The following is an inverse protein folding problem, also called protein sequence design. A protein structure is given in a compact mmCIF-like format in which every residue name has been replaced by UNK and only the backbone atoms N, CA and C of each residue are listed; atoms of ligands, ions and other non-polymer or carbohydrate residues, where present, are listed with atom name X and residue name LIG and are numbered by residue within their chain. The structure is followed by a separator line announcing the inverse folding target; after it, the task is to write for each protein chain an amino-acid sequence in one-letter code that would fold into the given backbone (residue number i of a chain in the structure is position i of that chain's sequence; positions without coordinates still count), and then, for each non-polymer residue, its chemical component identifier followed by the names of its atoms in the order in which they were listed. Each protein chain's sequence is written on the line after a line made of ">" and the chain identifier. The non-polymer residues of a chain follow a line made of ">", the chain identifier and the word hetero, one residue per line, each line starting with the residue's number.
data_IF_225385808380
#
_entry.id   IF_225385808380
#
_cell.length_a   1.000
_cell.length_b   1.000
_cell.length_c   1.000
_cell.angle_alpha   90.00
_cell.angle_beta   90.00
_cell.angle_gamma   90.00
#
_symmetry.space_group_name_H-M   'P 1'
#
loop_
_entity.id
_entity.type
_entity.pdbx_description
1 polymer ?
#
# COMPACT_ATOMS: atom_id res chain seq x y z
N UNK A 1 -23.98 -9.55 -6.16
CA UNK A 1 -22.50 -9.07 -4.64
C UNK A 1 -21.91 -10.01 -3.65
N UNK A 2 -22.77 -11.15 -3.30
CA UNK A 2 -22.30 -12.23 -2.17
C UNK A 2 -21.54 -12.89 -2.61
N UNK A 3 -21.74 -13.52 -4.39
CA UNK A 3 -20.85 -14.28 -4.54
C UNK A 3 -19.21 -13.80 -5.19
N UNK A 4 -18.92 -12.95 -4.57
CA UNK A 4 -17.49 -12.14 -5.16
C UNK A 4 -16.59 -12.02 -4.75
N UNK A 5 -16.96 -12.23 -2.76
CA UNK A 5 -15.58 -12.90 -2.00
C UNK A 5 -15.72 -13.77 -1.85
N UNK A 6 -16.66 -14.94 -1.97
CA UNK A 6 -17.25 -16.39 -1.13
C UNK A 6 -15.76 -17.08 -1.26
N UNK A 7 -15.19 -16.65 -1.71
CA UNK A 7 -13.51 -17.65 -2.12
C UNK A 7 -12.70 -17.06 -1.20
N UNK A 8 -13.12 -15.44 -0.51
CA UNK A 8 -11.59 -14.77 -0.19
C UNK A 8 -12.23 -14.90 1.17
N UNK A 9 -13.22 -15.58 2.04
CA UNK A 9 -14.16 -15.34 3.52
C UNK A 9 -13.07 -15.86 4.34
N UNK A 10 -12.26 -16.95 4.14
CA UNK A 10 -11.01 -17.18 5.37
C UNK A 10 -10.16 -15.82 5.29
N UNK A 11 -9.44 -15.27 4.52
CA UNK A 11 -8.84 -13.84 4.67
C UNK A 11 -9.55 -12.60 5.21
N UNK A 12 -10.69 -12.58 4.86
CA UNK A 12 -11.10 -11.56 5.52
C UNK A 12 -11.53 -11.62 6.94
N UNK A 13 -11.72 -13.09 7.16
CA UNK A 13 -12.13 -13.59 8.57
C UNK A 13 -10.60 -13.15 9.43
N UNK A 14 -9.37 -13.67 9.13
CA UNK A 14 -8.29 -13.24 9.25
C UNK A 14 -7.94 -12.01 9.37
N UNK A 15 -8.15 -10.94 8.26
CA UNK A 15 -8.20 -9.46 7.91
C UNK A 15 -8.77 -8.70 9.35
N UNK A 16 -10.79 -9.16 10.23
CA UNK A 16 -11.00 -8.94 10.92
C UNK A 16 -10.51 -8.59 12.15
N UNK A 17 -9.19 -9.46 12.73
CA UNK A 17 -8.61 -9.68 13.30
C UNK A 17 -7.82 -8.38 13.60
N UNK A 18 -7.22 -7.71 12.69
CA UNK A 18 -6.26 -6.49 12.41
C UNK A 18 -7.77 -5.02 12.70
N UNK A 19 -8.77 -5.40 12.75
CA UNK A 19 -9.93 -4.13 13.35
C UNK A 19 -9.44 -3.91 14.44
N UNK A 20 -9.22 -2.40 15.01
CA UNK A 20 -9.38 -1.49 15.84
C UNK A 20 -10.07 -1.72 16.91
N UNK A 21 -11.44 -2.20 15.88
CA UNK A 21 -13.15 -2.27 16.82
C UNK A 21 -13.35 -3.49 17.82
N UNK A 22 -12.45 -4.20 17.13
CA UNK A 22 -12.60 -5.57 17.82
C UNK A 22 -11.19 -5.71 18.53
N UNK A 23 -10.67 -4.99 18.86
CA UNK A 23 -9.80 -5.19 20.04
C UNK A 23 -9.74 -5.32 21.33
N UNK A 24 -11.32 -4.65 21.82
CA UNK A 24 -11.92 -4.88 22.61
C UNK A 24 -12.45 -6.51 23.39
N UNK A 25 -12.76 -6.77 21.90
CA UNK A 25 -13.56 -8.73 22.25
C UNK A 25 -11.82 -9.30 22.12
N UNK A 26 -10.71 -8.87 21.08
CA UNK A 26 -9.58 -9.52 21.72
C UNK A 26 -9.11 -10.03 22.84
N UNK A 27 -9.35 -8.67 23.85
CA UNK A 27 -8.97 -8.58 25.21
C UNK A 27 -9.44 -9.19 26.11
N UNK A 28 -11.03 -9.48 25.62
CA UNK A 28 -11.96 -10.48 27.21
C UNK A 28 -12.13 -11.51 26.48
N UNK A 29 -12.05 -11.85 25.73
CA UNK A 29 -12.26 -13.56 24.85
C UNK A 29 -10.86 -13.71 24.33
N UNK A 30 -9.56 -13.40 24.51
CA UNK A 30 -8.45 -13.68 23.46
C UNK A 30 -8.63 -14.34 22.24
N UNK A 31 -7.25 -14.88 21.43
CA UNK A 31 -7.70 -15.02 19.35
C UNK A 31 -7.75 -16.31 20.09
N UNK A 32 -8.36 -17.18 18.70
CA UNK A 32 -8.50 -18.50 18.50
C UNK A 32 -6.30 -19.14 17.89
N UNK A 33 -5.98 -19.90 18.36
CA UNK A 33 -4.91 -20.14 17.92
C UNK A 33 -4.53 -20.61 16.75
N UNK A 34 -5.70 -21.38 16.03
CA UNK A 34 -6.06 -21.59 14.58
C UNK A 34 -6.64 -20.49 13.40
N UNK A 35 -6.90 -19.08 13.96
CA UNK A 35 -6.23 -17.94 13.34
C UNK A 35 -5.45 -17.57 12.29
N UNK A 36 -5.43 -16.93 11.26
CA UNK A 36 -3.96 -16.57 10.78
C UNK A 36 -3.37 -17.37 9.48
N UNK A 37 -4.31 -18.37 8.92
CA UNK A 37 -4.16 -19.47 8.02
C UNK A 37 -3.56 -18.79 6.79
N UNK A 38 -4.78 -17.94 6.52
CA UNK A 38 -4.19 -17.40 5.11
C UNK A 38 -3.31 -16.39 4.83
N UNK A 39 -3.10 -15.72 5.82
CA UNK A 39 -2.59 -14.48 5.95
C UNK A 39 -0.83 -14.92 6.70
N UNK A 40 -0.58 -16.59 6.99
CA UNK A 40 0.58 -17.26 6.68
C UNK A 40 0.85 -17.34 5.54
N UNK A 41 -0.15 -17.73 4.47
CA UNK A 41 -0.07 -18.56 3.07
C UNK A 41 0.78 -17.39 1.98
N UNK A 42 0.00 -16.19 2.68
CA UNK A 42 0.46 -14.64 2.02
C UNK A 42 1.32 -13.98 2.11
N UNK A 43 2.03 -14.27 3.20
CA UNK A 43 3.06 -14.27 4.49
C UNK A 43 4.17 -14.87 4.71
N UNK A 44 4.76 -15.95 4.46
CA UNK A 44 5.48 -16.74 4.86
C UNK A 44 6.48 -16.84 5.37
N UNK A 45 7.42 -15.49 5.05
CA UNK A 45 7.93 -15.14 5.83
C UNK A 45 7.93 -14.84 7.15
N UNK A 46 6.09 -14.69 7.78
CA UNK A 46 6.00 -14.34 8.87
C UNK A 46 5.93 -15.31 10.03
N UNK A 47 6.17 -15.23 11.21
CA UNK A 47 5.81 -16.05 12.59
C UNK A 47 4.32 -16.07 13.32
N UNK A 48 3.70 -16.74 12.70
CA UNK A 48 1.94 -16.75 12.97
C UNK A 48 2.58 -16.99 14.73
N UNK A 49 2.98 -17.53 15.42
CA UNK A 49 3.21 -17.80 17.27
C UNK A 49 3.62 -15.83 17.50
N UNK A 50 4.22 -15.68 16.70
CA UNK A 50 5.29 -14.02 17.39
C UNK A 50 3.83 -12.84 17.07
N UNK A 51 3.12 -13.51 15.77
CA UNK A 51 2.40 -12.73 15.32
C UNK A 51 1.51 -12.23 16.31
N UNK A 52 0.75 -13.37 16.85
CA UNK A 52 -0.67 -13.52 17.50
C UNK A 52 -0.07 -13.07 19.26
N UNK A 53 0.63 -13.16 19.64
CA UNK A 53 1.43 -12.60 20.79
C UNK A 53 1.62 -10.88 20.42
N UNK A 54 2.13 -10.41 19.61
CA UNK A 54 1.85 -9.46 19.16
C UNK A 54 1.00 -8.82 18.78
N UNK A 55 -0.23 -9.19 18.28
CA UNK A 55 -1.51 -8.56 18.23
C UNK A 55 -2.29 -8.88 19.77
N UNK A 56 -2.13 -9.64 20.99
CA UNK A 56 -2.27 -9.43 21.71
C UNK A 56 -2.33 -8.34 22.90
N UNK A 57 -0.90 -8.35 22.89
CA UNK A 57 -0.26 -7.23 23.57
C UNK A 57 -0.45 -6.58 23.11
N UNK A 58 -0.60 -5.54 21.84
CA UNK A 58 -1.11 -4.58 21.29
C UNK A 58 -2.29 -4.20 21.32
N UNK A 59 -3.52 -5.34 21.15
CA UNK A 59 -4.70 -4.94 21.88
C UNK A 59 -5.10 -4.88 22.91
N UNK A 60 -4.35 -4.62 23.80
CA UNK A 60 -4.33 -4.43 25.54
C UNK A 60 -3.66 -3.35 25.43
N UNK A 61 -2.32 -2.78 24.56
CA UNK A 61 -1.98 -1.38 24.74
C UNK A 61 -2.49 -0.60 23.96
N UNK A 62 -3.41 -0.76 22.98
CA UNK A 62 -4.10 0.11 21.89
C UNK A 62 -5.38 1.11 22.73
N UNK A 63 -5.94 1.02 24.05
CA UNK A 63 -6.30 2.14 24.63
C UNK A 63 -6.18 3.32 25.51
N UNK A 64 -4.40 3.59 25.05
CA UNK A 64 -3.00 4.19 25.84
C UNK A 64 -3.15 4.70 24.49
N UNK A 65 -2.92 4.16 23.78
CA UNK A 65 -2.22 4.75 22.14
C UNK A 65 -3.37 5.77 21.44
N UNK A 66 -4.87 5.03 21.24
CA UNK A 66 -5.80 5.41 21.01
C UNK A 66 -6.45 7.31 21.23
N UNK A 67 -6.14 7.22 22.34
CA UNK A 67 -6.24 8.91 23.60
C UNK A 67 -4.85 9.48 22.91
N UNK A 68 -3.86 8.86 22.57
CA UNK A 68 -3.12 10.21 21.70
C UNK A 68 -3.45 10.87 20.60
N UNK A 69 -3.94 12.09 21.10
CA UNK A 69 -4.25 13.07 20.27
C UNK A 69 -3.66 13.12 18.83
N UNK A 70 -4.49 12.51 17.76
CA UNK A 70 -4.14 13.21 16.84
C UNK A 70 -4.83 14.61 15.52
N UNK A 71 -4.48 15.49 16.49
CA UNK A 71 -5.36 16.60 16.51
C UNK A 71 -4.31 17.57 15.04
N UNK A 72 -4.14 17.39 14.95
CA UNK A 72 -2.78 17.66 13.68
C UNK A 72 -2.84 17.30 12.30
N UNK A 73 -3.14 16.11 11.83
CA UNK A 73 -3.73 15.52 10.94
C UNK A 73 -4.33 15.63 9.64
N UNK A 74 -5.50 17.10 10.10
CA UNK A 74 -6.45 16.80 9.26
C UNK A 74 -5.83 18.09 8.05
N UNK A 75 -4.94 18.78 8.44
CA UNK A 75 -4.19 20.01 7.25
C UNK A 75 -3.64 19.42 6.52
N UNK A 76 -3.45 17.94 6.07
CA UNK A 76 -2.31 17.61 5.33
C UNK A 76 -3.00 17.27 4.02
N UNK A 77 -4.88 16.74 4.21
CA UNK A 77 -5.21 16.56 2.41
C UNK A 77 -5.63 17.47 2.08
N UNK A 78 -5.50 18.43 1.49
CA UNK A 78 -5.72 19.61 0.67
C UNK A 78 -6.21 19.07 -0.86
N UNK A 79 -7.21 19.95 -1.59
CA UNK A 79 -7.69 19.47 -2.59
C UNK A 79 -6.98 19.09 -4.07
N UNK A 80 -6.70 17.78 -4.05
CA UNK A 80 -6.63 17.47 -5.37
C UNK A 80 -4.91 17.95 -5.82
N UNK A 81 -3.71 17.39 -5.42
CA UNK A 81 -2.67 17.53 -6.02
C UNK A 81 -2.07 15.88 -5.59
N UNK A 82 -1.18 15.70 -6.71
CA UNK A 82 -0.62 14.23 -6.56
C UNK A 82 0.80 15.03 -6.27
N UNK A 83 0.85 14.89 -4.85
CA UNK A 83 2.49 14.72 -4.77
C UNK A 83 2.95 14.07 -3.65
N UNK A 84 3.82 13.49 -4.28
CA UNK A 84 4.03 12.09 -3.31
C UNK A 84 5.83 12.78 -2.59
N UNK A 85 5.08 13.93 -1.83
CA UNK A 85 6.34 14.80 -0.79
C UNK A 85 6.87 13.69 0.10
N UNK A 86 7.33 12.93 0.00
CA UNK A 86 8.32 12.21 1.22
C UNK A 86 8.39 13.68 2.45
N UNK A 87 7.61 13.08 3.40
CA UNK A 87 8.13 14.30 4.78
C UNK A 87 9.74 13.53 4.82
N UNK A 88 10.31 14.57 4.83
CA UNK A 88 11.64 15.31 5.39
C UNK A 88 11.71 15.90 6.35
N UNK A 89 11.28 15.53 7.45
CA UNK A 89 11.36 16.52 8.77
C UNK A 89 12.39 15.26 9.85
N UNK A 90 13.54 14.91 9.67
CA UNK A 90 14.71 14.59 10.37
C UNK A 90 14.67 15.02 11.37
N UNK A 91 14.16 15.83 12.70
CA UNK A 91 14.07 15.50 14.00
C UNK A 91 13.00 15.74 14.89
N UNK A 92 11.91 15.17 14.77
CA UNK A 92 11.20 14.81 16.00
C UNK A 92 11.81 14.38 17.17
N UNK A 93 12.74 15.12 18.27
CA UNK A 93 13.02 14.46 19.53
C UNK A 93 12.15 14.70 20.33
N UNK A 94 11.58 13.82 21.03
CA UNK A 94 11.02 13.70 22.14
C UNK A 94 11.59 14.14 23.33
N UNK A 95 11.72 15.76 23.78
CA UNK A 95 11.78 16.35 24.91
C UNK A 95 11.38 15.82 26.24
N UNK A 96 10.42 14.70 26.12
CA UNK A 96 10.14 13.84 27.80
C UNK A 96 11.10 12.97 28.34
N UNK A 97 11.94 13.05 29.49
CA UNK A 97 12.64 12.21 30.12
C UNK A 97 11.87 11.02 30.26
N UNK A 98 11.96 10.01 29.82
CA UNK A 98 11.42 8.03 30.41
C UNK A 98 9.56 8.15 29.89
N UNK A 99 9.43 7.47 29.31
CA UNK A 99 8.22 6.70 29.38
C UNK A 99 7.03 7.88 28.45
N UNK A 100 7.37 8.97 27.71
CA UNK A 100 6.24 9.43 27.14
C UNK A 100 5.35 8.66 26.07
N UNK A 101 3.94 7.85 26.57
CA UNK A 101 3.31 7.30 26.02
C UNK A 101 1.71 8.12 25.38
N UNK A 102 2.64 9.62 25.04
CA UNK A 102 1.54 10.66 24.35
C UNK A 102 1.75 11.06 23.45
N UNK A 103 3.06 11.18 22.84
CA UNK A 103 3.95 11.76 21.13
C UNK A 103 3.67 10.74 20.29
N UNK A 104 3.32 11.04 19.24
CA UNK A 104 3.39 10.47 18.30
C UNK A 104 4.94 9.91 17.87
N UNK A 105 6.35 10.40 18.20
CA UNK A 105 7.13 9.80 17.95
C UNK A 105 7.19 8.52 18.72
N UNK A 106 7.28 9.16 20.14
CA UNK A 106 6.93 7.40 21.29
C UNK A 106 6.24 6.07 20.91
N UNK A 107 4.86 7.02 20.49
CA UNK A 107 3.74 5.88 19.96
C UNK A 107 4.36 5.21 18.45
N UNK A 108 4.88 6.01 17.90
CA UNK A 108 5.42 5.20 16.34
C UNK A 108 6.76 4.23 16.88
N UNK A 109 7.36 4.68 17.49
CA UNK A 109 8.99 3.72 18.25
C UNK A 109 8.44 2.61 18.68
N UNK A 110 7.18 2.74 19.88
CA UNK A 110 6.63 1.28 20.13
C UNK A 110 5.82 0.68 19.20
N UNK A 111 5.04 1.19 18.22
CA UNK A 111 4.68 0.40 17.21
C UNK A 111 6.08 -0.42 16.58
N UNK A 112 6.63 0.00 16.09
CA UNK A 112 8.12 -0.08 15.46
C UNK A 112 8.94 -1.68 16.14
N UNK A 113 8.71 -1.50 17.79
CA UNK A 113 8.78 -2.96 17.75
C UNK A 113 7.76 -3.85 17.54
N UNK A 114 6.84 -4.12 17.52
CA UNK A 114 6.18 -4.78 16.85
C UNK A 114 6.25 -5.35 15.38
N UNK A 115 7.44 -5.74 15.14
CA UNK A 115 7.85 -6.13 13.93
C UNK A 115 7.02 -7.07 12.27
N UNK A 116 6.36 -7.92 13.43
CA UNK A 116 5.55 -9.09 12.01
C UNK A 116 4.24 -8.74 12.44
N UNK A 117 3.48 -7.79 13.35
CA UNK A 117 2.40 -6.88 13.39
C UNK A 117 2.50 -5.49 12.18
N UNK A 118 3.81 -5.20 12.26
CA UNK A 118 4.28 -3.81 10.85
C UNK A 118 3.86 -4.58 9.63
N UNK A 119 4.36 -5.50 9.50
CA UNK A 119 4.60 -6.25 8.40
C UNK A 119 3.05 -6.51 7.91
N UNK A 120 2.45 -6.96 8.87
CA UNK A 120 1.21 -7.18 8.20
C UNK A 120 0.18 -6.06 7.68
N UNK A 121 0.53 -4.89 8.91
CA UNK A 121 -0.83 -3.71 8.52
C UNK A 121 -0.02 -3.03 7.35
N UNK A 122 1.22 -3.50 7.05
CA UNK A 122 1.82 -2.37 5.70
C UNK A 122 1.48 -3.16 4.74
N UNK A 123 1.09 -4.83 4.49
CA UNK A 123 0.52 -5.73 3.50
C UNK A 123 -1.08 -5.28 3.64
N UNK A 124 -1.98 -5.06 4.67
CA UNK A 124 -2.94 -4.69 4.87
C UNK A 124 -3.43 -3.46 3.98
N UNK A 125 -2.23 -2.35 3.92
CA UNK A 125 -2.62 -1.17 3.46
C UNK A 125 -1.83 -0.94 1.67
N UNK A 126 -1.47 -2.05 1.64
CA UNK A 126 -1.23 -2.34 0.44
C UNK A 126 -2.44 -2.67 -0.71
N UNK A 127 -3.54 -3.65 0.04
CA UNK A 127 -4.88 -4.30 -0.58
C UNK A 127 -5.44 -2.85 -0.97
N UNK A 128 -6.16 -2.85 -1.97
CA UNK A 128 -7.14 -1.58 -2.27
C UNK A 128 -8.33 -1.77 -1.79
N UNK A 129 -8.42 -0.97 -0.47
CA UNK A 129 -9.74 -1.23 -0.25
C UNK A 129 -10.81 -0.36 -0.42
N UNK A 130 -10.89 0.12 -1.74
CA UNK A 130 -11.56 1.12 -1.91
C UNK A 130 -11.36 0.85 -3.88
N UNK A 131 -12.82 0.62 -3.96
CA UNK A 131 -13.16 1.03 -5.55
C UNK A 131 -12.63 1.96 -6.21
N UNK A 132 -12.43 2.97 -5.71
CA UNK A 132 -12.39 4.25 -6.55
C UNK A 132 -10.48 4.49 -7.26
N UNK A 133 -9.40 3.51 -6.87
CA UNK A 133 -8.26 3.43 -7.13
C UNK A 133 -8.36 2.86 -8.42
N UNK A 134 -9.07 1.48 -8.40
CA UNK A 134 -9.88 0.95 -9.93
C UNK A 134 -10.01 1.54 -11.07
N UNK A 135 -11.47 2.26 -10.52
CA UNK A 135 -11.67 3.04 -11.05
C UNK A 135 -11.71 3.98 -12.03
N UNK A 136 -10.57 4.74 -11.05
CA UNK A 136 -9.62 5.81 -11.95
C UNK A 136 -8.66 5.12 -12.85
N UNK A 137 -8.26 3.70 -12.51
CA UNK A 137 -7.24 3.05 -13.57
C UNK A 137 -8.30 2.52 -14.84
N UNK A 138 -9.46 2.45 -14.53
CA UNK A 138 -10.39 1.60 -15.80
C UNK A 138 -10.76 2.44 -16.40
N UNK A 139 -10.59 4.06 -16.13
CA UNK A 139 -11.33 5.14 -16.19
C UNK A 139 -9.90 6.01 -17.61
N UNK A 140 -8.43 5.48 -17.32
CA UNK A 140 -7.52 5.55 -18.13
C UNK A 140 -7.39 4.73 -18.68
N UNK A 141 -7.46 3.62 -18.68
CA UNK A 141 -7.85 2.50 -19.31
C UNK A 141 -8.62 2.57 -20.69
N UNK A 142 -9.86 3.23 -19.93
CA UNK A 142 -10.99 3.40 -21.07
C UNK A 142 -10.78 4.55 -22.26
N UNK A 143 -9.54 5.65 -21.65
CA UNK A 143 -9.13 6.76 -22.62
C UNK A 143 -8.05 6.01 -23.27
N UNK A 144 -7.09 4.96 -23.13
CA UNK A 144 -6.10 4.90 -24.18
C UNK A 144 -6.90 4.15 -25.43
N UNK A 145 -7.90 3.18 -24.97
CA UNK A 145 -8.52 2.43 -25.62
C UNK A 145 -9.41 2.61 -26.70
N UNK A 146 -10.16 4.23 -26.33
CA UNK A 146 -11.71 4.91 -26.81
C UNK A 146 -10.60 6.21 -27.63
N UNK A 147 -9.72 6.68 -27.26
CA UNK A 147 -9.55 8.00 -27.64
C UNK A 147 -8.46 7.97 -28.98
N UNK A 148 -7.83 6.87 -28.58
CA UNK A 148 -6.87 6.01 -30.10
C UNK A 148 -7.63 5.53 -30.87
N UNK A 149 -8.74 5.51 -30.82
CA UNK A 149 -10.04 4.35 -31.96
C UNK A 149 -8.74 3.17 -32.77
N UNK A 150 -8.22 2.55 -31.82
CA UNK A 150 -7.45 1.98 -32.30
C UNK A 150 -8.00 0.31 -32.38
N UNK A 151 -7.48 0.06 -33.35
CA UNK A 151 -7.44 -2.03 -33.00
C UNK A 151 -6.76 -2.21 -32.69
N UNK A 152 -5.96 -1.77 -31.56
CA UNK A 152 -5.07 -2.27 -30.61
C UNK A 152 -4.84 -3.90 -30.20
N UNK A 153 -3.89 -4.43 -30.22
CA UNK A 153 -3.79 -5.82 -29.64
C UNK A 153 -3.52 -6.09 -28.14
N UNK A 154 -4.10 -6.77 -27.65
CA UNK A 154 -4.55 -6.74 -26.05
C UNK A 154 -2.54 -6.78 -25.34
N UNK A 155 -1.74 -7.41 -26.18
CA UNK A 155 -0.09 -6.73 -25.63
C UNK A 155 -0.15 -5.26 -25.97
N UNK A 156 -0.25 -4.52 -27.28
CA UNK A 156 0.04 -2.87 -27.31
C UNK A 156 -0.74 -2.37 -25.82
N UNK A 157 -1.92 -2.63 -25.79
CA UNK A 157 -2.67 -2.31 -24.92
C UNK A 157 -2.06 -2.30 -23.48
N UNK A 158 -1.53 -3.27 -22.92
CA UNK A 158 -1.00 -3.64 -21.45
C UNK A 158 0.26 -2.67 -21.89
N UNK A 159 1.27 -2.67 -22.35
CA UNK A 159 2.29 -1.32 -22.52
C UNK A 159 1.87 -0.32 -22.89
N UNK A 160 0.95 -0.08 -23.63
CA UNK A 160 0.22 1.54 -23.15
C UNK A 160 0.08 1.99 -22.01
N UNK A 161 -0.83 1.23 -21.21
CA UNK A 161 -1.63 1.18 -19.88
C UNK A 161 -0.41 1.18 -19.05
N UNK A 162 0.70 0.02 -19.12
CA UNK A 162 2.04 0.01 -18.08
C UNK A 162 2.47 1.82 -18.20
N UNK A 163 2.77 1.75 -19.43
CA UNK A 163 3.23 3.07 -19.78
C UNK A 163 2.49 4.36 -19.19
N UNK A 164 1.08 4.33 -19.06
CA UNK A 164 0.35 4.96 -18.20
C UNK A 164 0.10 5.17 -16.74
N UNK A 165 0.71 4.32 -16.14
CA UNK A 165 0.84 3.93 -14.68
C UNK A 165 2.27 4.65 -14.34
N UNK A 166 3.09 4.44 -14.99
CA UNK A 166 4.62 4.34 -14.73
C UNK A 166 5.58 5.93 -15.78
N UNK A 167 4.41 6.67 -15.84
CA UNK A 167 4.17 7.60 -16.55
C UNK A 167 5.62 8.30 -15.30
N UNK A 168 5.49 8.96 -14.51
CA UNK A 168 6.41 9.63 -13.73
C UNK A 168 8.27 9.09 -14.12
N UNK A 169 8.36 7.45 -14.18
CA UNK A 169 9.65 6.77 -14.55
C UNK A 169 10.18 7.15 -15.97
N UNK A 170 8.66 7.77 -16.95
CA UNK A 170 9.22 8.07 -18.24
C UNK A 170 9.86 9.46 -18.72
N UNK A 171 8.97 10.21 -17.55
CA UNK A 171 9.55 11.65 -17.08
C UNK A 171 10.86 11.66 -17.74
N UNK A 172 11.30 10.71 -16.66
CA UNK A 172 13.24 11.01 -16.70
C UNK A 172 13.87 10.59 -17.86
N UNK A 173 13.25 9.68 -18.70
CA UNK A 173 13.49 9.13 -19.68
C UNK A 173 13.86 9.69 -20.81
N UNK A 174 14.67 10.40 -21.80
CA UNK A 174 14.92 11.32 -22.92
C UNK A 174 14.32 10.51 -24.01
N UNK A 175 13.37 11.33 -25.01
CA UNK A 175 13.02 10.54 -26.22
C UNK A 175 13.87 9.79 -26.93
N UNK A 176 15.22 10.70 -27.45
CA UNK A 176 15.99 10.88 -27.56
C UNK A 176 17.26 9.27 -27.64
N UNK A 177 17.13 8.83 -26.34
CA UNK A 177 18.07 7.75 -25.57
C UNK A 177 16.67 6.76 -26.39
N UNK A 178 15.90 6.74 -26.09
CA UNK A 178 14.65 5.58 -26.68
C UNK A 178 14.98 5.86 -28.05
N UNK A 179 14.86 6.49 -28.87
CA UNK A 179 14.75 6.62 -30.26
C UNK A 179 16.66 6.12 -30.61
N UNK A 180 17.89 5.89 -30.02
CA UNK A 180 18.85 5.80 -30.03
C UNK A 180 19.21 3.91 -29.60
N UNK A 181 18.23 3.79 -28.40
CA UNK A 181 18.12 2.58 -28.86
C UNK A 181 17.23 1.78 -29.03
N UNK A 182 16.52 2.28 -29.79
CA UNK A 182 15.58 1.56 -30.81
C UNK A 182 16.41 1.32 -32.04
N UNK A 183 17.21 2.16 -32.57
CA UNK A 183 18.64 2.58 -33.92
C UNK A 183 19.14 1.03 -33.65
N UNK A 184 20.21 1.53 -32.46
CA UNK A 184 20.97 -0.08 -31.92
C UNK A 184 20.13 -1.79 -32.55
N UNK A 185 18.93 -1.43 -31.90
CA UNK A 185 18.32 -3.00 -32.12
C UNK A 185 17.57 -3.33 -33.54
N UNK A 186 17.35 -2.14 -34.66
CA UNK A 186 16.55 -2.31 -35.82
C UNK A 186 17.47 -1.37 -36.98
N UNK A 187 18.26 -2.50 -37.75
CA UNK A 187 18.90 -1.71 -38.83
C UNK A 187 18.30 -0.97 -40.15
N UNK A 188 16.68 -1.52 -40.01
CA UNK A 188 15.62 -0.42 -40.91
C UNK A 188 15.37 0.97 -40.20
N UNK A 189 15.21 1.38 -38.32
CA UNK A 189 15.03 2.37 -38.15
C UNK A 189 16.31 3.35 -38.58
N UNK A 190 17.67 2.52 -38.26
CA UNK A 190 19.05 3.23 -38.47
C UNK A 190 18.93 3.63 -39.85
N UNK A 191 17.99 3.02 -41.03
CA UNK A 191 18.17 3.86 -42.42
C UNK A 191 17.59 4.54 -42.69
N UNK A 192 16.55 4.93 -41.74
CA UNK A 192 15.35 6.02 -42.13
C UNK A 192 15.93 7.13 -41.20
N UNK A 193 16.41 6.66 -40.34
CA UNK A 193 16.77 8.16 -39.23
C UNK A 193 17.74 8.94 -40.02
N UNK A 194 18.80 8.02 -40.90
CA UNK A 194 19.70 9.14 -41.25
C UNK A 194 19.64 9.45 -42.93
N UNK A 195 18.67 10.90 -42.65
CA UNK A 195 18.53 11.67 -43.94
C UNK A 195 19.27 13.09 -43.80
#
# INVERSE_FOLDING_TARGET
>A
MEQRFAHCKELYGDLELFDLRRFKDIRDNGINPNSMNEISQLLPTIDNNVLLEQLKSFAHFWPTISKTTLKNTDDIYGPEYDSEDYFEDDNFVCKKEENCMKCLLCVVNIIHKYKELFKVYLFLLTIPLTQVTCERSFSKLKIIKTRLRSCINQENLEALFLMNCERELLLDISPDAVIDFMCEKSSEMLRLLKV
#
